data_IF_577798197443
#
_entry.id   IF_577798197443
#
_cell.length_a   1.000
_cell.length_b   1.000
_cell.length_c   1.000
_cell.angle_alpha   90.00
_cell.angle_beta   90.00
_cell.angle_gamma   90.00
#
_symmetry.space_group_name_H-M   'P 1'
#
loop_
_entity.id
_entity.type
_entity.pdbx_description
1 polymer ?
#
# COMPACT_ATOMS: atom_id res chain seq x y z
N UNK A 1 12.01 -18.89 -14.42
CA UNK A 1 10.67 -18.56 -13.55
C UNK A 1 10.58 -17.12 -13.35
N UNK A 2 9.20 -16.44 -13.11
CA UNK A 2 9.62 -15.19 -12.38
C UNK A 2 8.30 -15.14 -11.29
N UNK A 3 8.72 -14.75 -10.26
CA UNK A 3 8.53 -14.09 -8.99
C UNK A 3 8.00 -12.87 -8.48
N UNK A 4 6.78 -12.67 -8.73
CA UNK A 4 6.34 -11.10 -8.47
C UNK A 4 6.41 -10.83 -7.03
N UNK A 5 7.45 -10.43 -5.98
CA UNK A 5 7.52 -10.27 -4.50
C UNK A 5 6.84 -9.27 -4.53
N UNK A 6 6.28 -8.99 -2.73
CA UNK A 6 6.12 -7.66 -1.95
C UNK A 6 6.91 -7.39 -0.78
N UNK A 7 7.77 -6.25 -1.19
CA UNK A 7 9.04 -5.88 -0.62
C UNK A 7 8.68 -5.08 0.85
N UNK A 8 7.26 -5.55 1.10
CA UNK A 8 6.76 -4.82 2.36
C UNK A 8 6.43 -3.60 2.56
N UNK A 9 6.10 -2.61 3.88
CA UNK A 9 5.89 -1.49 3.49
C UNK A 9 7.66 -0.20 3.69
N UNK A 10 8.36 -1.05 3.92
CA UNK A 10 9.80 -0.39 4.39
C UNK A 10 10.97 -0.76 4.79
N UNK A 11 10.62 -1.32 6.17
CA UNK A 11 11.37 -1.95 7.32
C UNK A 11 11.78 -3.51 6.11
N UNK A 12 13.13 -3.51 6.18
CA UNK A 12 13.40 -5.19 5.55
C UNK A 12 12.85 -6.29 5.93
N UNK A 13 12.80 -6.12 7.74
CA UNK A 13 12.20 -7.21 8.20
C UNK A 13 9.82 -7.74 8.22
N UNK A 14 9.77 -6.44 7.89
CA UNK A 14 8.39 -6.71 6.92
C UNK A 14 8.25 -7.16 5.84
N UNK A 15 9.33 -7.88 5.22
CA UNK A 15 9.08 -8.97 3.75
C UNK A 15 8.70 -10.42 4.38
N UNK A 16 7.87 -10.92 4.04
CA UNK A 16 7.28 -12.07 3.97
C UNK A 16 8.73 -13.53 3.93
N UNK A 17 8.68 -14.01 4.84
CA UNK A 17 9.53 -15.35 5.19
C UNK A 17 9.73 -15.98 3.27
N UNK A 18 8.76 -16.17 2.83
CA UNK A 18 8.81 -16.42 1.84
C UNK A 18 9.01 -15.55 0.58
N UNK A 19 9.28 -14.38 0.79
CA UNK A 19 9.84 -13.38 -0.30
C UNK A 19 11.06 -13.12 0.21
N UNK A 20 11.84 -12.97 1.42
CA UNK A 20 13.45 -12.99 1.55
C UNK A 20 13.83 -14.23 0.97
N UNK A 21 13.47 -15.31 1.14
CA UNK A 21 13.77 -16.98 0.83
C UNK A 21 13.91 -16.80 -0.78
N UNK A 22 13.06 -15.79 -1.76
CA UNK A 22 13.04 -15.77 -3.09
C UNK A 22 13.94 -15.02 -3.24
N UNK A 23 14.20 -13.69 -2.80
CA UNK A 23 15.24 -12.85 -2.87
C UNK A 23 16.80 -13.76 -2.82
N UNK A 24 16.92 -14.47 -2.07
CA UNK A 24 18.10 -15.07 -1.99
C UNK A 24 18.63 -15.99 -2.49
N UNK A 25 17.68 -16.72 -3.42
CA UNK A 25 17.98 -17.93 -4.84
C UNK A 25 18.21 -17.16 -5.78
N UNK A 26 17.42 -16.05 -5.98
CA UNK A 26 17.21 -15.34 -7.13
C UNK A 26 18.56 -15.38 -7.97
N UNK A 27 18.61 -15.41 -9.44
CA UNK A 27 19.80 -15.14 -10.02
C UNK A 27 19.63 -13.51 -10.77
N UNK A 28 18.32 -12.96 -10.84
CA UNK A 28 18.20 -11.52 -10.99
C UNK A 28 17.21 -11.16 -10.16
N UNK A 29 16.89 -9.78 -10.28
CA UNK A 29 16.26 -9.00 -9.04
C UNK A 29 15.89 -8.11 -9.78
N UNK A 30 14.14 -7.14 -10.24
CA UNK A 30 13.92 -6.26 -10.70
C UNK A 30 13.20 -5.65 -9.60
N UNK A 31 13.83 -4.40 -9.57
CA UNK A 31 13.55 -3.94 -7.92
C UNK A 31 12.43 -2.83 -8.70
N UNK A 32 11.76 -2.24 -7.94
CA UNK A 32 10.49 -0.93 -7.97
C UNK A 32 11.33 0.57 -7.66
N UNK A 33 12.57 0.85 -7.89
CA UNK A 33 13.06 1.76 -7.26
C UNK A 33 13.34 2.47 -6.05
N UNK A 34 13.10 3.63 -5.63
CA UNK A 34 13.20 4.08 -4.58
C UNK A 34 11.99 4.17 -3.44
N UNK A 35 11.26 3.43 -3.76
CA UNK A 35 9.79 2.73 -3.02
C UNK A 35 9.98 1.78 -2.51
N UNK A 36 10.97 1.11 -2.83
CA UNK A 36 12.04 -0.37 -2.39
C UNK A 36 12.88 -0.04 -1.36
N UNK A 37 13.17 -0.62 0.11
CA UNK A 37 14.20 -0.53 0.71
C UNK A 37 15.44 -1.30 -0.10
N UNK A 38 16.41 -0.11 -0.04
CA UNK A 38 17.80 -1.18 -0.50
C UNK A 38 18.33 -1.91 0.14
N UNK A 39 18.44 -1.87 1.04
CA UNK A 39 18.35 -3.12 2.49
C UNK A 39 18.25 -4.21 2.20
N UNK A 40 16.85 -4.64 1.24
CA UNK A 40 16.45 -6.03 0.67
C UNK A 40 17.50 -6.60 -0.07
N UNK A 41 18.13 -5.53 -0.63
CA UNK A 41 19.18 -6.13 -1.48
C UNK A 41 20.12 -6.77 -1.47
N UNK A 42 20.32 -6.54 -0.08
CA UNK A 42 21.57 -7.52 0.48
C UNK A 42 21.48 -8.26 1.14
N UNK A 43 20.16 -8.64 0.84
CA UNK A 43 19.56 -10.45 0.94
C UNK A 43 20.53 -11.25 -0.43
N UNK A 44 20.25 -10.70 -1.41
CA UNK A 44 20.54 -11.07 -3.00
C UNK A 44 21.85 -12.33 -2.71
N UNK A 45 22.24 -13.20 -3.40
CA UNK A 45 23.68 -13.48 -3.78
C UNK A 45 24.31 -12.89 -4.41
N UNK A 46 25.81 -12.60 -4.15
CA UNK A 46 26.81 -11.81 -4.95
C UNK A 46 26.30 -12.02 -6.46
N UNK A 47 26.45 -12.96 -7.22
CA UNK A 47 26.44 -13.29 -8.24
C UNK A 47 24.87 -12.47 -8.97
N UNK A 48 23.99 -12.83 -7.87
CA UNK A 48 22.67 -11.80 -8.41
C UNK A 48 22.58 -10.95 -9.42
N UNK A 49 22.00 -10.67 -10.51
CA UNK A 49 22.21 -9.33 -11.35
C UNK A 49 21.14 -8.45 -10.56
N UNK A 50 21.42 -7.23 -10.60
CA UNK A 50 20.35 -6.18 -10.30
C UNK A 50 19.91 -5.26 -10.88
N UNK A 51 18.21 -4.69 -11.39
CA UNK A 51 17.98 -4.04 -11.74
C UNK A 51 16.76 -2.63 -11.20
N UNK A 52 17.04 -1.46 -11.55
CA UNK A 52 16.03 -1.27 -11.44
C UNK A 52 15.05 -0.46 -12.05
N UNK A 53 13.97 -0.32 -12.21
CA UNK A 53 13.32 -0.31 -13.51
C UNK A 53 12.37 0.70 -13.05
N UNK A 54 12.80 1.85 -11.92
CA UNK A 54 12.69 3.07 -12.31
C UNK A 54 13.45 3.49 -13.86
N UNK A 55 14.73 3.31 -14.18
CA UNK A 55 15.39 3.66 -15.64
C UNK A 55 14.74 2.69 -16.35
N UNK A 56 13.64 1.63 -16.59
CA UNK A 56 13.27 0.88 -17.69
C UNK A 56 12.02 1.41 -18.13
N UNK A 57 12.15 1.29 -19.64
CA UNK A 57 10.78 0.87 -19.78
C UNK A 57 10.25 -0.65 -19.83
N UNK A 58 8.80 -1.24 -20.21
CA UNK A 58 8.49 -2.29 -19.91
C UNK A 58 8.96 -3.38 -20.98
N UNK A 59 9.26 -3.10 -21.90
CA UNK A 59 9.99 -4.07 -23.07
C UNK A 59 11.57 -4.41 -22.07
N UNK A 60 12.18 -3.10 -21.78
CA UNK A 60 13.66 -3.80 -21.20
C UNK A 60 13.24 -4.53 -19.74
N UNK A 61 12.36 -4.44 -19.15
CA UNK A 61 12.14 -5.04 -18.29
C UNK A 61 11.78 -6.89 -18.84
N UNK A 62 10.69 -7.15 -19.91
CA UNK A 62 10.39 -8.46 -19.99
C UNK A 62 11.33 -8.60 -20.77
N UNK A 63 12.34 -8.01 -21.16
CA UNK A 63 13.62 -8.28 -21.73
C UNK A 63 14.75 -9.07 -21.06
N UNK A 64 14.93 -8.48 -19.57
CA UNK A 64 15.85 -8.88 -18.75
C UNK A 64 15.14 -10.16 -18.74
N UNK A 65 13.72 -10.47 -17.80
CA UNK A 65 13.42 -11.62 -17.39
C UNK A 65 13.54 -12.64 -18.75
N UNK A 66 12.99 -12.43 -20.00
CA UNK A 66 13.34 -13.13 -21.20
C UNK A 66 14.61 -14.54 -21.15
N UNK A 67 16.07 -12.93 -21.01
CA UNK A 67 17.27 -13.58 -20.80
C UNK A 67 17.75 -14.74 -20.14
N UNK A 68 17.07 -13.87 -18.31
CA UNK A 68 17.10 -15.18 -17.16
C UNK A 68 16.68 -16.31 -17.81
N UNK A 69 15.27 -16.41 -17.88
CA UNK A 69 14.37 -17.87 -18.67
C UNK A 69 15.28 -18.56 -19.64
N UNK A 70 15.43 -17.75 -20.61
CA UNK A 70 16.14 -18.77 -21.58
C UNK A 70 17.54 -19.43 -20.89
N UNK A 71 18.24 -18.72 -20.28
CA UNK A 71 19.58 -19.30 -19.38
C UNK A 71 19.28 -20.11 -18.23
N UNK A 72 18.06 -20.49 -17.82
CA UNK A 72 17.15 -21.06 -16.76
C UNK A 72 17.80 -20.71 -15.36
N UNK A 73 17.79 -19.54 -15.44
CA UNK A 73 17.65 -18.77 -14.16
C UNK A 73 16.06 -18.15 -13.43
N UNK A 74 16.20 -17.47 -12.75
CA UNK A 74 15.38 -17.05 -12.03
C UNK A 74 15.08 -15.69 -11.81
N UNK A 75 14.40 -15.20 -12.10
CA UNK A 75 13.51 -13.63 -11.61
C UNK A 75 12.83 -13.51 -10.37
N UNK A 76 13.55 -12.26 -9.69
CA UNK A 76 12.50 -12.09 -9.02
C UNK A 76 12.02 -10.08 -8.90
N UNK A 77 10.79 -10.23 -8.84
CA UNK A 77 10.43 -8.37 -9.78
C UNK A 77 9.83 -8.24 -8.17
N UNK A 78 10.32 -7.27 -7.74
CA UNK A 78 10.24 -6.79 -6.14
C UNK A 78 9.56 -5.62 -6.38
N UNK A 79 8.06 -5.34 -5.63
CA UNK A 79 7.48 -4.16 -5.85
C UNK A 79 7.53 -3.55 -4.47
N UNK A 80 7.46 -2.59 -4.24
CA UNK A 80 7.05 -1.97 -2.52
C UNK A 80 5.56 -2.49 -1.98
N UNK A 81 5.76 -2.55 -0.88
CA UNK A 81 4.51 -3.06 -0.22
C UNK A 81 3.89 -4.57 -0.74
N UNK A 82 2.45 -4.39 -1.57
CA UNK A 82 1.99 -5.59 -2.12
C UNK A 82 1.65 -5.17 -3.61
N UNK A 83 2.60 -6.45 -4.79
CA UNK A 83 2.25 -5.71 -6.30
C UNK A 83 0.85 -5.88 -6.35
N UNK A 84 0.08 -6.59 -5.86
CA UNK A 84 -1.28 -6.06 -6.29
C UNK A 84 -2.21 -4.84 -5.78
N UNK A 85 -1.52 -4.21 -5.72
CA UNK A 85 -2.06 -2.42 -5.09
C UNK A 85 -1.57 -1.60 -5.89
N UNK A 86 -1.50 -1.32 -7.37
CA UNK A 86 -0.67 0.15 -7.97
C UNK A 86 0.63 -0.66 -8.56
N UNK A 87 0.66 -1.97 -8.92
CA UNK A 87 2.00 -2.41 -8.77
C UNK A 87 2.84 -2.29 -10.55
N UNK A 88 1.35 -2.29 -11.13
CA UNK A 88 1.22 -2.47 -12.74
C UNK A 88 2.17 -3.99 -13.21
N UNK A 89 1.48 -4.57 -12.52
CA UNK A 89 1.98 -6.04 -13.03
C UNK A 89 0.83 -6.72 -13.73
N UNK A 90 0.22 -6.31 -14.18
CA UNK A 90 -0.84 -7.28 -15.13
C UNK A 90 -0.41 -7.56 -16.31
N UNK A 91 0.31 -6.25 -17.16
CA UNK A 91 0.57 -6.00 -18.46
C UNK A 91 1.90 -6.74 -18.70
N UNK A 92 2.72 -7.04 -17.10
CA UNK A 92 3.85 -7.73 -17.18
C UNK A 92 3.35 -9.31 -17.34
N UNK A 93 2.76 -9.78 -16.79
CA UNK A 93 1.92 -11.40 -16.55
C UNK A 93 1.32 -11.69 -17.94
N UNK A 94 0.55 -10.66 -18.86
CA UNK A 94 0.20 -11.09 -20.03
C UNK A 94 0.88 -11.09 -20.80
N UNK A 95 2.14 -10.25 -21.11
CA UNK A 95 3.11 -10.66 -21.79
C UNK A 95 4.40 -11.91 -21.52
N UNK A 96 4.31 -11.90 -20.07
CA UNK A 96 4.50 -13.64 -20.10
C UNK A 96 3.90 -14.96 -19.93
N UNK A 97 3.01 -14.94 -19.94
CA UNK A 97 1.83 -15.95 -20.24
C UNK A 97 2.18 -16.12 -22.45
N UNK A 98 1.85 -14.78 -22.71
CA UNK A 98 2.19 -14.93 -24.33
C UNK A 98 3.37 -15.56 -24.45
N UNK A 99 4.67 -15.70 -23.51
CA UNK A 99 5.97 -15.79 -24.16
C UNK A 99 5.86 -17.27 -23.21
N UNK A 100 5.22 -17.91 -22.59
CA UNK A 100 4.84 -19.03 -21.90
C UNK A 100 5.81 -19.39 -20.97
N UNK A 101 6.27 -17.90 -19.95
CA UNK A 101 7.10 -18.31 -19.10
C UNK A 101 6.19 -18.11 -17.76
N UNK A 102 6.62 -19.20 -17.07
CA UNK A 102 6.03 -19.28 -15.56
C UNK A 102 6.43 -18.34 -14.74
N UNK A 103 5.09 -17.88 -14.00
CA UNK A 103 5.34 -17.08 -13.18
C UNK A 103 4.59 -17.14 -11.90
N UNK A 104 4.52 -16.90 -10.87
CA UNK A 104 3.72 -16.52 -9.54
C UNK A 104 4.14 -15.40 -8.84
N UNK A 105 3.28 -14.94 -7.83
CA UNK A 105 2.78 -14.27 -6.90
C UNK A 105 3.00 -14.17 -5.47
N UNK A 106 3.98 -13.69 -4.65
CA UNK A 106 4.59 -13.75 -3.23
C UNK A 106 3.85 -12.06 -2.70
N UNK A 107 2.52 -12.42 -2.06
CA UNK A 107 1.81 -11.03 -1.19
C UNK A 107 3.04 -10.56 -0.22
N UNK A 108 2.92 -9.04 -0.01
CA UNK A 108 3.44 -8.25 1.06
C UNK A 108 2.98 -7.54 2.12
N UNK A 109 3.64 -7.30 2.66
CA UNK A 109 2.75 -6.11 3.91
C UNK A 109 2.59 -5.22 3.46
N UNK A 110 1.13 -4.89 2.53
CA UNK A 110 1.08 -3.33 2.14
C UNK A 110 0.89 -2.23 2.77
N UNK A 111 1.42 -0.94 2.07
CA UNK A 111 1.74 0.21 2.66
C UNK A 111 0.46 1.09 3.43
N UNK A 112 -0.38 0.82 2.89
CA UNK A 112 -1.61 0.91 3.97
C UNK A 112 -1.74 0.41 5.54
N UNK A 113 -1.20 -0.70 5.48
CA UNK A 113 -1.33 -2.05 6.67
C UNK A 113 -0.06 -1.15 7.70
N UNK A 114 1.01 -0.75 7.15
CA UNK A 114 2.30 -0.09 7.71
C UNK A 114 1.54 1.25 8.20
N UNK A 115 0.72 2.12 6.99
CA UNK A 115 0.31 3.06 7.85
C UNK A 115 -0.93 3.20 9.05
N UNK A 116 -1.34 1.91 9.25
CA UNK A 116 -2.41 1.93 10.62
C UNK A 116 -1.40 1.42 11.20
N UNK A 117 -0.66 0.69 10.91
CA UNK A 117 0.49 0.57 12.26
C UNK A 117 1.25 1.59 13.09
N UNK A 118 2.04 2.15 12.18
CA UNK A 118 2.10 3.27 12.38
C UNK A 118 1.21 4.41 13.46
N UNK A 119 0.07 4.55 12.73
CA UNK A 119 -0.97 4.84 13.58
C UNK A 119 -1.37 4.48 14.69
N UNK A 120 -0.99 3.35 15.55
CA UNK A 120 -1.83 2.20 16.40
C UNK A 120 -3.32 2.08 16.08
N UNK A 121 -3.91 2.32 14.68
CA UNK A 121 -5.27 2.25 14.54
C UNK A 121 -5.38 1.16 13.48
N UNK A 122 -7.15 1.09 13.90
CA UNK A 122 -7.65 -0.05 13.37
C UNK A 122 -8.34 0.46 12.12
N UNK A 123 -8.46 0.71 10.92
CA UNK A 123 -9.33 0.97 9.75
C UNK A 123 -11.09 0.60 10.23
N UNK A 124 -10.73 -0.42 10.53
CA UNK A 124 -12.71 -1.22 10.85
C UNK A 124 -12.86 -1.45 12.20
N UNK A 125 -13.50 -0.25 12.64
CA UNK A 125 -14.27 0.21 14.08
C UNK A 125 -15.44 0.12 14.21
N UNK A 126 -16.78 -0.72 14.61
CA UNK A 126 -18.23 -0.67 15.40
C UNK A 126 -18.70 0.61 15.19
N UNK A 127 -20.22 0.74 14.88
CA UNK A 127 -20.24 1.48 14.37
C UNK A 127 -19.61 3.11 13.94
N UNK A 128 -18.32 3.27 13.54
CA UNK A 128 -17.49 4.00 13.19
C UNK A 128 -17.96 3.89 11.73
N UNK A 129 -17.04 2.82 11.01
CA UNK A 129 -16.94 1.85 9.64
C UNK A 129 -16.53 0.82 9.75
N UNK A 130 -17.49 0.22 8.57
CA UNK A 130 -17.10 -1.22 9.05
C UNK A 130 -15.94 -1.42 7.27
N UNK A 131 -16.48 -0.19 6.42
CA UNK A 131 -15.49 -0.36 4.84
C UNK A 131 -14.50 0.23 5.07
N UNK A 132 -13.06 -0.39 4.15
CA UNK A 132 -12.12 0.67 3.54
C UNK A 132 -12.03 0.96 2.49
N UNK A 133 -11.95 2.56 2.03
CA UNK A 133 -11.87 2.77 0.51
C UNK A 133 -10.46 2.59 0.26
N UNK A 134 -9.85 1.77 -0.61
CA UNK A 134 -8.12 2.20 -1.04
C UNK A 134 -8.48 2.71 -2.54
N UNK A 135 -7.77 4.04 -2.73
CA UNK A 135 -8.07 4.98 -3.50
C UNK A 135 -6.66 5.44 -4.01
N UNK A 136 -7.41 6.40 -4.92
CA UNK A 136 -6.13 7.45 -5.31
C UNK A 136 -7.09 8.98 -6.15
N UNK A 137 -5.91 9.58 -5.96
CA UNK A 137 -6.17 10.90 -6.82
C UNK A 137 -5.95 10.69 -8.31
N UNK A 138 -7.43 11.08 -9.15
CA UNK A 138 -6.40 11.79 -10.32
C UNK A 138 -5.24 12.29 -10.87
N UNK A 139 -4.38 11.86 -11.47
CA UNK A 139 -2.95 13.01 -11.72
C UNK A 139 -3.02 12.74 -13.45
N UNK A 140 -1.63 12.70 -13.74
CA UNK A 140 -1.48 12.49 -15.03
C UNK A 140 -1.71 11.32 -15.39
N UNK A 141 -2.66 10.20 -14.65
CA UNK A 141 -3.60 9.57 -15.42
C UNK A 141 -4.28 9.37 -14.67
N UNK A 142 -6.11 9.34 -15.45
CA UNK A 142 -7.47 9.47 -14.89
C UNK A 142 -7.61 8.20 -14.22
N UNK A 143 -8.62 8.36 -14.03
CA UNK A 143 -9.37 7.52 -13.23
C UNK A 143 -10.60 7.55 -13.61
N UNK A 144 -12.01 6.12 -13.33
CA UNK A 144 -12.71 5.91 -13.88
C UNK A 144 -13.64 7.34 -13.14
N UNK A 145 -14.80 8.04 -13.86
CA UNK A 145 -15.60 9.07 -13.93
C UNK A 145 -16.44 8.30 -12.33
N UNK A 146 -16.47 7.14 -12.01
CA UNK A 146 -17.51 6.72 -11.33
C UNK A 146 -16.72 6.59 -9.44
N UNK A 147 -14.76 6.59 -9.62
CA UNK A 147 -13.95 6.40 -8.82
C UNK A 147 -13.01 8.13 -8.74
N UNK A 148 -13.82 9.07 -8.96
CA UNK A 148 -13.02 10.60 -8.48
C UNK A 148 -13.63 10.45 -7.01
N UNK A 149 -12.59 10.64 -6.57
CA UNK A 149 -12.16 11.07 -5.27
C UNK A 149 -13.58 11.36 -4.60
N UNK A 150 -14.11 12.70 -5.03
CA UNK A 150 -15.48 13.23 -4.55
C UNK A 150 -16.81 12.44 -4.11
N UNK A 151 -16.42 11.80 -5.69
CA UNK A 151 -17.18 10.87 -5.27
C UNK A 151 -17.29 9.38 -4.39
N UNK A 152 -16.11 8.84 -4.08
CA UNK A 152 -15.86 7.71 -3.20
C UNK A 152 -16.17 8.16 -1.56
N UNK A 153 -15.94 9.83 -2.12
CA UNK A 153 -15.72 10.80 -0.70
C UNK A 153 -17.27 10.56 0.23
N UNK A 154 -18.20 10.83 -0.71
CA UNK A 154 -19.76 10.64 -0.49
C UNK A 154 -20.44 9.55 0.25
N UNK A 155 -19.26 8.12 0.59
CA UNK A 155 -19.29 7.30 1.63
C UNK A 155 -19.14 7.61 3.19
N UNK A 156 -18.47 8.85 3.34
CA UNK A 156 -18.14 8.61 5.05
C UNK A 156 -17.32 7.49 5.58
N UNK A 157 -16.49 6.63 4.55
CA UNK A 157 -16.02 5.26 4.95
C UNK A 157 -14.93 5.62 5.50
N UNK A 158 -13.92 4.81 6.00
CA UNK A 158 -12.52 5.05 6.19
C UNK A 158 -11.97 4.84 5.09
N UNK A 159 -10.81 5.92 4.90
CA UNK A 159 -9.87 5.90 3.09
C UNK A 159 -8.89 6.12 3.80
N UNK A 160 -8.19 5.35 2.39
CA UNK A 160 -6.50 5.36 2.15
C UNK A 160 -6.07 5.58 0.87
N UNK A 161 -5.33 6.88 0.70
CA UNK A 161 -5.66 7.55 -0.48
C UNK A 161 -3.87 7.27 -0.65
N UNK A 162 -3.69 6.59 -2.38
CA UNK A 162 -1.94 6.22 -2.22
C UNK A 162 -2.13 7.19 -3.20
N UNK A 163 -0.52 7.34 -3.81
CA UNK A 163 -0.35 8.21 -4.73
C UNK A 163 -0.69 10.05 -5.04
N UNK A 164 -0.92 10.08 -3.62
CA UNK A 164 -1.79 11.76 -4.31
C UNK A 164 -0.85 12.50 -3.48
N UNK A 165 -0.08 11.93 -2.77
CA UNK A 165 0.10 13.56 -1.45
C UNK A 165 0.89 14.81 -2.24
N UNK A 166 1.43 14.52 -3.44
CA UNK A 166 1.63 15.44 -4.32
C UNK A 166 0.57 16.65 -5.11
N UNK A 167 -0.62 15.92 -4.89
CA UNK A 167 -2.00 17.16 -5.09
C UNK A 167 -2.44 17.40 -4.31
N UNK A 168 -1.97 17.23 -2.84
CA UNK A 168 -2.65 17.67 -1.45
C UNK A 168 -4.15 18.40 -1.37
N UNK A 169 -3.63 19.71 -1.82
CA UNK A 169 -4.74 20.41 -1.74
C UNK A 169 -6.14 20.08 -2.95
N UNK A 170 -5.89 19.54 -4.32
CA UNK A 170 -6.85 18.63 -4.64
C UNK A 170 -7.87 17.45 -3.89
N UNK A 171 -6.76 16.66 -3.47
CA UNK A 171 -7.40 15.40 -2.38
C UNK A 171 -8.14 16.49 -1.23
N UNK A 172 -7.76 17.39 -0.17
CA UNK A 172 -8.80 18.06 0.52
C UNK A 172 -9.77 18.49 -0.14
N UNK A 173 -9.74 19.20 -1.27
CA UNK A 173 -11.26 20.05 -1.77
C UNK A 173 -12.12 18.62 -2.55
N UNK A 174 -11.84 18.00 -3.08
CA UNK A 174 -12.28 16.44 -3.19
C UNK A 174 -12.96 15.74 -2.07
N UNK A 175 -12.79 15.52 -1.05
CA UNK A 175 -12.77 15.15 0.56
C UNK A 175 -14.01 16.21 0.59
N UNK A 176 -13.76 17.42 0.96
CA UNK A 176 -15.01 17.98 1.19
C UNK A 176 -16.13 18.09 0.14
N UNK A 177 -15.76 18.06 -0.88
CA UNK A 177 -16.85 18.41 -1.92
C UNK A 177 -17.25 17.08 -2.17
N UNK A 178 -17.16 16.02 -1.65
CA UNK A 178 -18.08 14.80 -1.49
C UNK A 178 -19.00 14.56 -0.24
N UNK A 179 -18.83 15.66 0.53
CA UNK A 179 -20.38 16.31 1.52
C UNK A 179 -20.20 15.48 2.54
N UNK A 180 -19.76 14.00 2.44
CA UNK A 180 -20.05 13.12 3.88
C UNK A 180 -18.71 13.39 5.06
N UNK A 181 -17.31 13.87 4.94
CA UNK A 181 -16.42 14.68 5.72
C UNK A 181 -16.44 16.10 5.61
N UNK A 182 -16.41 16.67 6.74
CA UNK A 182 -16.50 18.12 7.31
C UNK A 182 -14.91 18.31 7.57
N UNK A 183 -14.67 19.77 7.76
CA UNK A 183 -13.61 20.48 8.13
C UNK A 183 -12.50 19.66 8.97
N UNK A 184 -13.51 19.47 10.12
CA UNK A 184 -13.18 18.90 11.40
C UNK A 184 -12.72 16.82 11.27
N UNK A 185 -13.28 16.30 10.43
CA UNK A 185 -12.75 14.92 10.44
C UNK A 185 -11.54 14.40 10.31
N UNK A 186 -11.30 14.00 10.94
CA UNK A 186 -9.91 13.36 11.47
C UNK A 186 -8.89 12.47 9.93
N UNK A 187 -8.16 13.07 9.85
CA UNK A 187 -7.30 12.52 8.97
C UNK A 187 -5.99 12.48 9.42
N UNK A 188 -4.73 11.56 8.72
CA UNK A 188 -3.18 11.83 9.12
C UNK A 188 -2.76 11.23 7.85
N UNK A 189 -1.43 12.08 7.37
CA UNK A 189 -0.68 11.71 6.73
C UNK A 189 0.33 10.74 7.43
N UNK A 190 0.95 9.68 6.37
CA UNK A 190 2.20 9.08 7.17
C UNK A 190 3.02 8.77 5.98
N UNK A 191 4.11 9.52 6.11
CA UNK A 191 4.94 9.51 5.50
C UNK A 191 6.20 8.30 5.69
N UNK A 192 6.59 7.29 4.73
CA UNK A 192 7.78 6.69 4.35
C UNK A 192 7.01 5.32 6.22
N UNK A 193 6.25 5.12 5.97
CA UNK A 193 5.79 4.16 7.19
C UNK A 193 6.79 3.08 7.37
N UNK A 194 7.23 2.56 8.50
CA UNK A 194 7.94 1.63 8.88
C UNK A 194 9.51 1.82 8.88
N UNK A 195 9.81 3.01 7.74
CA UNK A 195 10.87 3.54 7.16
C UNK A 195 11.53 4.69 8.82
N UNK A 196 13.38 4.31 8.91
CA UNK A 196 13.59 4.99 10.09
C UNK A 196 13.48 6.78 9.82
N UNK A 197 13.11 6.93 8.90
CA UNK A 197 12.52 8.43 8.76
C UNK A 197 10.86 8.69 8.43
N UNK A 198 10.11 7.68 9.18
CA UNK A 198 8.59 7.77 9.59
C UNK A 198 8.19 8.84 10.37
N UNK A 199 7.51 9.45 9.64
CA UNK A 199 6.69 10.66 9.97
C UNK A 199 4.87 10.85 9.92
N UNK A 200 4.31 10.54 10.90
CA UNK A 200 3.09 10.48 11.32
C UNK A 200 2.32 11.91 11.44
N UNK A 201 1.65 12.38 10.46
CA UNK A 201 1.21 13.81 10.62
C UNK A 201 0.37 13.49 10.82
N UNK A 202 -0.83 13.87 12.40
CA UNK A 202 -2.56 14.14 12.59
C UNK A 202 -2.66 15.24 12.52
N UNK A 203 -4.04 15.27 11.56
CA UNK A 203 -4.26 16.82 11.22
C UNK A 203 -5.98 16.31 10.98
N UNK A 204 -6.87 17.36 10.58
CA UNK A 204 -8.23 17.01 10.05
C UNK A 204 -8.47 17.83 8.63
N UNK A 205 -9.26 17.13 7.56
CA UNK A 205 -9.63 17.12 6.57
C UNK A 205 -9.46 18.73 6.24
N UNK A 206 -10.07 19.53 7.16
CA UNK A 206 -9.72 21.03 6.72
C UNK A 206 -8.29 21.75 6.82
N UNK A 207 -7.30 21.26 7.48
CA UNK A 207 -5.86 21.29 7.67
C UNK A 207 -4.87 20.48 6.91
N UNK A 208 -5.32 19.33 6.22
CA UNK A 208 -4.40 18.56 6.02
C UNK A 208 -3.69 19.00 4.69
N UNK A 209 -3.83 19.82 3.81
CA UNK A 209 -3.04 20.45 3.12
C UNK A 209 -1.99 21.09 3.44
N UNK A 210 -2.59 22.23 4.23
CA UNK A 210 -1.69 22.95 5.44
C UNK A 210 -0.93 22.11 6.47
N UNK A 211 -1.01 21.13 6.91
CA UNK A 211 0.01 20.14 7.68
C UNK A 211 0.97 19.19 6.81
N UNK A 212 0.41 19.05 6.00
CA UNK A 212 1.35 18.38 4.98
C UNK A 212 2.31 19.22 4.43
N UNK A 213 2.25 20.23 4.13
CA UNK A 213 3.19 21.74 3.33
C UNK A 213 3.93 21.77 4.34
N UNK A 214 3.71 22.22 6.08
CA UNK A 214 4.36 22.53 7.32
C UNK A 214 5.62 21.15 7.57
N UNK A 215 5.20 20.29 6.84
CA UNK A 215 5.76 19.02 7.62
C UNK A 215 6.89 18.86 6.23
N UNK A 216 7.00 19.26 5.17
CA UNK A 216 7.84 19.34 3.89
C UNK A 216 7.56 18.02 3.09
N UNK A 217 6.21 17.36 2.97
CA UNK A 217 5.51 16.20 2.42
C UNK A 217 5.34 16.31 1.83
N UNK A 218 5.58 15.61 0.26
CA UNK A 218 5.61 15.83 -0.95
C UNK A 218 5.33 14.47 -1.66
N UNK A 219 6.10 13.37 -1.50
CA UNK A 219 5.93 11.90 -1.78
C UNK A 219 5.94 11.10 -0.56
N UNK A 220 5.93 9.64 -1.49
CA UNK A 220 6.42 8.34 -0.44
C UNK A 220 5.32 8.63 0.66
N UNK A 221 3.96 9.15 0.89
CA UNK A 221 3.29 9.34 2.07
C UNK A 221 1.69 8.28 1.33
N UNK A 222 1.29 7.72 2.23
CA UNK A 222 -0.24 7.76 2.48
C UNK A 222 -1.30 8.99 3.39
N UNK A 223 -2.34 8.95 2.55
CA UNK A 223 -3.51 9.99 3.55
C UNK A 223 -4.35 9.04 3.98
N UNK A 224 -4.94 8.80 5.06
CA UNK A 224 -5.99 8.16 5.79
C UNK A 224 -6.69 9.27 6.22
N UNK A 225 -7.85 8.92 5.99
CA UNK A 225 -9.30 9.81 6.66
C UNK A 225 -10.27 9.11 7.25
N UNK A 226 -10.73 9.45 8.37
CA UNK A 226 -12.01 9.15 8.55
C UNK A 226 -12.66 9.19 10.50
N UNK A 227 -13.36 8.85 10.83
CA UNK A 227 -13.89 8.63 12.43
C UNK A 227 -13.06 7.83 12.87
N UNK A 228 -12.20 6.96 12.37
CA UNK A 228 -11.16 5.79 12.77
C UNK A 228 -10.52 6.15 13.41
N UNK A 229 -9.92 7.37 13.35
CA UNK A 229 -8.46 7.92 13.84
C UNK A 229 -9.46 8.70 14.84
N UNK A 230 -10.24 8.50 15.58
CA UNK A 230 -11.19 9.48 16.74
C UNK A 230 -10.78 8.55 17.88
N UNK A 231 -11.80 8.81 19.24
CA UNK A 231 -11.64 8.49 20.20
C UNK A 231 -12.83 7.99 20.63
N UNK A 232 -14.08 7.98 19.70
CA UNK A 232 -14.94 7.42 20.04
C UNK A 232 -15.47 6.42 19.26
N UNK A 233 -16.04 5.03 19.76
CA UNK A 233 -16.15 3.57 19.55
C UNK A 233 -17.23 2.86 20.39
N UNK A 234 -18.01 2.11 19.52
CA UNK A 234 -18.69 1.19 20.27
C UNK A 234 -17.32 -0.02 20.22
N UNK A 235 -17.73 -0.91 21.41
CA UNK A 235 -16.38 -2.31 21.59
C UNK A 235 -17.25 -3.56 20.78
N UNK A 236 -16.56 -3.99 20.33
CA UNK A 236 -16.55 -5.09 19.59
C UNK A 236 -17.39 -6.25 20.29
N UNK A 237 -18.58 -6.62 19.79
CA UNK A 237 -19.50 -7.74 20.73
C UNK A 237 -18.77 -9.43 20.65
N UNK A 238 -17.74 -9.06 19.79
CA UNK A 238 -17.13 -10.43 20.31
C UNK A 238 -16.41 -10.55 21.59
N UNK A 239 -16.14 -9.77 22.29
CA UNK A 239 -15.50 -9.44 23.49
C UNK A 239 -16.66 -9.05 24.85
N UNK A 240 -17.88 -8.94 24.29
CA UNK A 240 -18.95 -8.45 25.06
C UNK A 240 -19.33 -10.04 26.14
N UNK A 241 -19.28 -9.88 27.22
CA UNK A 241 -19.05 -11.43 28.08
C UNK A 241 -20.95 -11.97 28.11
N UNK A 242 -21.63 -10.89 27.39
CA UNK A 242 -23.44 -11.58 27.19
C UNK A 242 -23.45 -12.13 25.92
N UNK A 243 -22.15 -12.04 24.76
CA UNK A 243 -22.26 -12.47 23.78
C UNK A 243 -22.15 -14.00 23.67
N UNK A 244 -22.88 -14.63 23.28
CA UNK A 244 -22.54 -16.32 22.76
C UNK A 244 -21.49 -16.64 21.30
N UNK A 245 -20.49 -16.77 21.08
CA UNK A 245 -20.03 -17.14 19.80
C UNK A 245 -19.49 -19.11 19.91
N UNK A 246 -18.97 -18.94 18.55
CA UNK A 246 -19.03 -20.44 18.14
C UNK A 246 -17.79 -21.09 19.80
N UNK A 247 -16.85 -20.81 20.37
CA UNK A 247 -16.08 -21.36 21.17
C UNK A 247 -16.63 -20.70 22.58
N UNK A 248 -17.63 -19.62 22.70
CA UNK A 248 -18.14 -18.92 24.17
C UNK A 248 -18.79 -19.11 24.29
N UNK A 249 -19.89 -19.24 25.63
CA UNK A 249 -21.19 -19.32 25.74
C UNK A 249 -21.06 -17.90 26.57
N UNK A 250 -21.93 -16.78 25.89
CA UNK A 250 -22.27 -15.59 26.73
C UNK A 250 -22.88 -15.90 28.15
N UNK A 251 -22.71 -15.17 29.09
CA UNK A 251 -22.99 -14.86 30.27
C UNK A 251 -24.65 -14.64 30.40
N UNK A 252 -24.93 -15.32 31.42
CA UNK A 252 -26.88 -14.99 31.68
C UNK A 252 -26.87 -13.40 32.14
N UNK A 253 -27.73 -12.82 31.65
CA UNK A 253 -27.70 -11.30 32.53
C UNK A 253 -28.30 -11.58 33.73
#
# INVERSE_FOLDING_TARGET
MVHFVGAGPGAPDLITRRGAALLQEADCIIYAGSLVNPALLGLAKPECAVYNSAEMTLEQVLDVMRRVEAAGGTTVRLHTGDPCLYGAIREQMDALDADGIPYDDTPGVSSFCGAAAALNAEYTLPTISQTVIITRMEGRTPVPEKEKLASLAAHGATMVIFLSVGLIDKVQQALLAGGAYTPETPAAVVYKASWPEQKVVRCTVGTLAGSTRTNGITKTALIVVGEFLGTRYERSKLYDPTFTTEFRKGADQ
#
